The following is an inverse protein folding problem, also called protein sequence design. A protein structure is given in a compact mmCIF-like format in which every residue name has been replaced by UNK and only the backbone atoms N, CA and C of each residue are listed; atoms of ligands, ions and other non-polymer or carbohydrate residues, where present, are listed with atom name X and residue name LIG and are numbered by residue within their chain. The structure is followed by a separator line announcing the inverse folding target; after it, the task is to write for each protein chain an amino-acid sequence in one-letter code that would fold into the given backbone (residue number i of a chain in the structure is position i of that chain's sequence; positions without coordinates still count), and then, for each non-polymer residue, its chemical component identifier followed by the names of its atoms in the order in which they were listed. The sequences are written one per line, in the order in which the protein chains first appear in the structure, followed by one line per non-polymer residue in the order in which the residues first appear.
data_IF_733961258081
#
_entry.id   IF_733961258081
#
_cell.length_a   1.000
_cell.length_b   1.000
_cell.length_c   1.000
_cell.angle_alpha   90.00
_cell.angle_beta   90.00
_cell.angle_gamma   90.00
#
_symmetry.space_group_name_H-M   'P 1'
#
loop_
_entity.id
_entity.type
_entity.pdbx_description
1 polymer ?
#
# COMPACT_ATOMS: atom_id res chain seq x y z
N UNK A 1 2.85 5.34 -24.19
CA UNK A 1 1.85 6.01 -23.43
C UNK A 1 0.79 5.09 -23.42
N UNK A 2 1.25 4.09 -21.98
CA UNK A 2 0.42 3.05 -21.65
C UNK A 2 -1.20 3.60 -20.80
N UNK A 3 -2.19 3.71 -21.36
CA UNK A 3 -2.99 3.66 -21.01
C UNK A 3 -3.22 2.79 -19.37
N UNK A 4 -2.88 3.14 -18.20
CA UNK A 4 -3.01 2.61 -17.08
C UNK A 4 -4.50 2.27 -17.29
N UNK A 5 -4.88 1.16 -16.78
CA UNK A 5 -6.15 0.45 -17.00
C UNK A 5 -6.57 1.04 -15.37
N UNK A 6 -7.72 2.04 -15.80
CA UNK A 6 -8.34 2.91 -14.41
C UNK A 6 -9.10 2.12 -13.92
N UNK A 7 -9.56 0.37 -13.95
CA UNK A 7 -10.50 -0.39 -13.55
C UNK A 7 -9.47 -0.99 -12.65
N UNK A 8 -8.53 -1.37 -12.08
CA UNK A 8 -8.18 -1.79 -10.71
C UNK A 8 -8.25 -0.78 -9.15
N UNK A 9 -9.40 -1.59 -9.27
CA UNK A 9 -9.49 -1.10 -7.49
C UNK A 9 -8.63 -1.41 -6.45
N UNK A 10 -7.93 -0.35 -5.76
CA UNK A 10 -7.15 -0.47 -4.27
C UNK A 10 -7.87 -1.11 -3.52
N UNK A 11 -6.98 -1.61 -2.45
CA UNK A 11 -7.97 -2.26 -1.47
C UNK A 11 -8.27 -1.01 -0.42
N UNK A 12 -7.69 -0.13 0.15
CA UNK A 12 -8.49 1.57 0.50
C UNK A 12 -9.20 2.20 -0.10
N UNK A 13 -9.40 1.91 -1.53
CA UNK A 13 -11.04 1.98 -2.11
C UNK A 13 -12.27 1.58 -1.74
N UNK A 14 -12.08 0.53 -1.12
CA UNK A 14 -13.40 0.12 -0.78
C UNK A 14 -13.91 0.69 1.03
N UNK A 15 -15.11 0.96 0.76
CA UNK A 15 -15.61 2.34 1.54
C UNK A 15 -15.19 1.55 3.34
N UNK A 16 -15.60 0.45 3.20
CA UNK A 16 -15.22 -0.36 4.52
C UNK A 16 -14.23 -0.29 4.83
N UNK A 17 -12.99 -0.64 3.88
CA UNK A 17 -11.32 -0.26 4.43
C UNK A 17 -10.98 1.22 4.74
N UNK A 18 -11.25 1.85 3.47
CA UNK A 18 -11.55 3.46 4.26
C UNK A 18 -11.65 4.07 5.02
N UNK A 19 -12.80 3.54 5.60
CA UNK A 19 -13.68 3.82 7.06
C UNK A 19 -13.27 3.38 7.88
N UNK A 20 -12.72 2.19 7.93
CA UNK A 20 -12.18 1.23 8.97
C UNK A 20 -10.46 2.50 9.26
N UNK A 21 -9.80 2.63 8.23
CA UNK A 21 -8.29 3.32 8.49
C UNK A 21 -8.65 4.32 9.30
N UNK A 22 -9.55 5.87 8.55
CA UNK A 22 -9.67 6.88 9.00
C UNK A 22 -10.11 6.52 10.61
N UNK A 23 -11.36 5.96 10.87
CA UNK A 23 -11.43 5.47 12.74
C UNK A 23 -10.62 4.99 13.36
N UNK A 24 -9.60 4.14 13.03
CA UNK A 24 -8.36 3.99 14.16
C UNK A 24 -7.17 4.76 13.88
N UNK A 25 -7.07 5.75 12.77
CA UNK A 25 -5.99 6.50 12.70
C UNK A 25 -6.36 7.82 13.02
N UNK A 26 -7.29 8.45 12.70
CA UNK A 26 -7.40 9.56 12.97
C UNK A 26 -8.33 9.73 14.42
N UNK A 27 -9.12 8.87 14.74
CA UNK A 27 -10.39 8.59 15.65
C UNK A 27 -10.12 7.56 17.12
N UNK A 28 -8.52 7.40 16.93
CA UNK A 28 -8.23 6.52 18.07
C UNK A 28 -9.07 5.09 17.66
N UNK A 29 -9.88 4.28 16.71
CA UNK A 29 -10.87 3.86 16.88
C UNK A 29 -12.31 4.09 17.15
N UNK A 30 -12.63 4.84 17.27
CA UNK A 30 -14.00 5.43 17.47
C UNK A 30 -14.68 4.99 15.73
N UNK A 31 -15.97 4.77 15.75
CA UNK A 31 -16.76 4.68 14.11
C UNK A 31 -17.14 5.66 14.20
N UNK A 32 -16.37 6.68 13.69
CA UNK A 32 -17.33 8.30 12.98
C UNK A 32 -17.53 7.93 11.83
N UNK A 33 -16.43 7.41 11.00
CA UNK A 33 -16.62 7.22 9.60
C UNK A 33 -17.53 6.09 9.09
N UNK A 34 -18.36 6.13 8.53
CA UNK A 34 -19.58 5.07 8.06
C UNK A 34 -19.15 4.52 6.80
N UNK A 35 -19.03 3.53 6.40
CA UNK A 35 -19.20 3.59 4.82
C UNK A 35 -19.80 4.15 4.04
N UNK A 36 -21.18 4.08 4.27
CA UNK A 36 -21.87 4.35 3.44
C UNK A 36 -22.16 5.68 3.64
N UNK A 37 -21.34 6.62 4.69
CA UNK A 37 -21.19 8.36 4.37
C UNK A 37 -19.76 8.83 3.53
N UNK A 38 -19.39 7.67 2.94
CA UNK A 38 -18.49 7.80 2.40
C UNK A 38 -18.63 8.23 0.48
N UNK A 39 -17.95 8.98 -0.42
CA UNK A 39 -18.47 9.50 -1.70
C UNK A 39 -17.38 9.59 -2.53
N UNK A 40 -16.93 8.86 -3.17
CA UNK A 40 -15.37 8.67 -4.51
C UNK A 40 -15.31 10.11 -4.93
N UNK A 41 -13.99 11.00 -4.81
CA UNK A 41 -13.28 12.24 -5.59
C UNK A 41 -12.81 11.92 -6.38
N UNK A 42 -12.96 12.97 -7.32
CA UNK A 42 -11.72 12.83 -8.52
C UNK A 42 -10.36 12.84 -7.99
N UNK A 43 -9.34 11.95 -8.09
CA UNK A 43 -7.69 11.72 -7.63
C UNK A 43 -7.18 12.71 -8.66
N UNK A 44 -7.53 13.10 -10.10
CA UNK A 44 -6.47 13.50 -10.80
C UNK A 44 -6.83 15.13 -10.63
N UNK A 45 -5.65 15.77 -10.95
CA UNK A 45 -5.38 17.37 -11.11
C UNK A 45 -5.02 17.58 -12.06
N UNK A 46 -5.00 18.61 -13.13
CA UNK A 46 -3.78 18.75 -14.35
C UNK A 46 -4.04 20.43 -14.32
N UNK A 47 -2.09 20.54 -13.99
CA UNK A 47 -1.61 22.35 -13.97
C UNK A 47 -1.12 22.22 -15.08
N UNK A 48 -1.09 23.88 -15.36
CA UNK A 48 0.34 23.79 -16.62
C UNK A 48 1.02 24.90 -15.87
N UNK A 49 2.48 23.94 -16.15
CA UNK A 49 3.73 24.75 -15.47
C UNK A 49 4.39 25.72 -16.11
N UNK A 50 5.45 26.09 -16.20
CA UNK A 50 6.29 27.11 -16.81
C UNK A 50 6.98 26.46 -18.19
N UNK A 51 7.01 25.03 -17.60
CA UNK A 51 7.44 24.86 -19.42
C UNK A 51 5.82 24.38 -20.66
N UNK A 52 5.24 25.28 -20.02
CA UNK A 52 4.13 24.99 -21.47
C UNK A 52 3.07 23.69 -21.29
N UNK A 53 3.47 22.82 -20.72
CA UNK A 53 3.03 21.48 -20.63
C UNK A 53 1.79 21.58 -19.47
N UNK A 54 1.40 20.21 -19.94
CA UNK A 54 -0.16 20.15 -19.54
C UNK A 54 0.47 18.78 -18.49
N UNK A 55 0.79 19.07 -16.99
CA UNK A 55 1.39 18.15 -16.06
C UNK A 55 0.19 17.67 -15.16
N UNK A 56 -0.19 15.94 -14.92
CA UNK A 56 -0.91 15.55 -13.94
C UNK A 56 -0.16 15.28 -12.66
N UNK A 57 -1.12 15.88 -11.49
CA UNK A 57 -1.02 15.42 -10.02
C UNK A 57 -2.05 14.27 -10.05
N UNK A 58 -1.77 12.94 -9.67
CA UNK A 58 -2.48 11.82 -9.20
C UNK A 58 -2.66 12.03 -7.66
N UNK A 59 -3.55 11.42 -7.03
CA UNK A 59 -3.29 11.15 -5.62
C UNK A 59 -4.52 9.64 -5.44
N UNK A 60 -3.74 8.41 -4.96
CA UNK A 60 -4.11 7.14 -4.85
C UNK A 60 -5.94 7.19 -4.76
N UNK A 61 -6.10 8.08 -3.67
CA UNK A 61 -7.45 7.64 -3.00
C UNK A 61 -8.29 9.04 -2.51
N UNK A 62 -9.32 9.48 -2.94
CA UNK A 62 -9.86 10.63 -2.20
C UNK A 62 -11.28 10.02 -2.51
N UNK A 63 -11.84 10.41 -0.79
CA UNK A 63 -13.04 10.39 -0.96
C UNK A 63 -13.76 11.75 0.04
N UNK A 64 -15.01 11.91 -0.10
CA UNK A 64 -16.08 13.12 1.03
C UNK A 64 -16.33 11.88 1.69
N UNK A 65 -16.47 13.12 2.83
CA UNK A 65 -17.11 12.28 4.13
C UNK A 65 -17.79 13.17 4.39
N UNK A 66 -19.49 12.54 4.71
CA UNK A 66 -20.64 13.40 4.54
C UNK A 66 -21.50 12.36 6.01
N UNK A 67 -22.31 13.42 6.39
CA UNK A 67 -23.03 12.71 7.81
C UNK A 67 -24.49 13.52 6.95
N UNK A 68 -25.70 12.43 6.93
CA UNK A 68 -26.48 13.04 5.74
C UNK A 68 -26.35 13.73 4.61
N UNK A 69 -27.15 14.66 4.84
CA UNK A 69 -26.74 15.63 3.34
C UNK A 69 -25.38 17.11 3.91
N UNK A 70 -24.90 16.55 5.50
CA UNK A 70 -23.58 17.58 5.04
C UNK A 70 -22.40 17.10 5.21
N UNK A 71 -21.48 17.93 3.91
CA UNK A 71 -20.37 17.56 3.56
C UNK A 71 -19.04 17.74 5.01
N UNK A 72 -18.33 16.98 5.81
CA UNK A 72 -17.81 17.43 6.64
C UNK A 72 -16.25 17.32 6.32
N UNK A 73 -15.63 16.59 5.59
CA UNK A 73 -14.15 16.38 5.49
C UNK A 73 -14.04 16.00 3.79
N UNK A 74 -12.64 16.41 3.34
CA UNK A 74 -12.63 15.59 1.99
C UNK A 74 -11.20 14.64 2.63
N UNK A 75 -11.16 13.62 2.62
CA UNK A 75 -9.96 12.28 3.12
C UNK A 75 -9.58 11.41 2.11
N UNK A 76 -7.86 11.79 1.91
CA UNK A 76 -7.27 11.10 1.10
C UNK A 76 -6.16 10.26 1.34
N UNK A 77 -5.59 9.17 0.45
CA UNK A 77 -5.19 8.19 1.25
C UNK A 77 -3.96 8.23 0.08
N UNK A 78 -2.48 8.11 0.25
CA UNK A 78 -1.54 7.57 -0.59
C UNK A 78 -0.28 6.82 -0.06
N UNK A 79 -0.17 5.88 -0.69
CA UNK A 79 0.24 4.38 -0.20
C UNK A 79 2.14 4.80 -0.67
N UNK A 80 3.30 4.21 0.20
CA UNK A 80 4.44 4.37 -0.31
C UNK A 80 5.35 3.20 0.41
N UNK A 81 5.99 2.64 -0.59
CA UNK A 81 7.05 1.42 0.15
C UNK A 81 8.42 2.12 0.59
N UNK A 82 8.82 3.45 -0.21
CA UNK A 82 10.22 4.11 0.12
C UNK A 82 9.82 5.61 0.74
N UNK A 83 10.86 6.25 1.81
CA UNK A 83 10.82 7.42 1.91
C UNK A 83 11.12 8.44 0.86
N UNK A 84 9.87 8.99 0.72
CA UNK A 84 10.01 9.98 -0.58
C UNK A 84 10.50 11.63 0.27
N UNK A 85 11.38 11.89 -0.32
CA UNK A 85 11.83 13.63 0.30
C UNK A 85 10.74 14.80 -0.16
N UNK A 86 10.37 14.60 -1.29
CA UNK A 86 9.38 15.73 -1.41
C UNK A 86 7.88 15.37 -0.84
N UNK A 87 7.65 14.42 -0.53
CA UNK A 87 6.31 14.39 -0.19
C UNK A 87 5.36 15.21 0.55
N UNK A 88 6.07 16.19 1.46
CA UNK A 88 5.13 17.67 1.42
C UNK A 88 5.18 18.31 0.08
N UNK A 89 5.69 18.37 -0.80
CA UNK A 89 4.91 19.11 -1.97
C UNK A 89 4.21 18.55 -2.40
N UNK A 90 4.57 17.24 -2.79
CA UNK A 90 3.14 16.82 -3.19
C UNK A 90 2.52 16.52 -2.60
N UNK A 91 1.93 16.13 -1.47
CA UNK A 91 0.16 16.58 -0.56
C UNK A 91 -0.04 17.67 -0.34
N UNK A 92 1.01 18.62 -0.08
CA UNK A 92 -0.24 20.28 -0.42
C UNK A 92 -0.34 20.67 -1.60
N UNK A 93 0.57 19.70 -2.33
CA UNK A 93 -0.57 19.71 -4.00
C UNK A 93 -1.88 19.36 -3.94
N UNK A 94 -1.81 17.93 -4.04
CA UNK A 94 -3.19 17.66 -3.51
C UNK A 94 -4.12 18.55 -3.04
N UNK A 95 -3.56 18.73 -1.39
CA UNK A 95 -4.69 19.19 -0.60
C UNK A 95 -4.92 20.47 -1.05
N UNK A 96 -4.74 21.49 -1.95
CA UNK A 96 -4.31 22.68 -2.30
C UNK A 96 -5.45 22.23 -4.00
N UNK A 97 -5.32 21.09 -4.61
CA UNK A 97 -6.24 20.94 -5.49
C UNK A 97 -7.49 20.66 -5.24
N UNK A 98 -7.69 20.22 -3.84
CA UNK A 98 -9.29 20.13 -3.33
C UNK A 98 -9.79 21.50 -2.92
N UNK A 99 -8.64 22.21 -2.02
CA UNK A 99 -9.26 23.38 -1.91
C UNK A 99 -9.92 24.21 -2.79
N UNK A 100 -8.91 24.22 -3.90
CA UNK A 100 -9.06 24.92 -5.06
C UNK A 100 -10.47 24.04 -5.93
N UNK A 101 -10.78 23.36 -5.71
CA UNK A 101 -12.21 22.61 -6.48
C UNK A 101 -13.13 23.03 -5.61
N UNK A 102 -12.93 23.44 -4.67
CA UNK A 102 -14.26 23.81 -3.67
C UNK A 102 -15.23 25.00 -3.85
N UNK A 103 -13.47 26.05 -4.31
CA UNK A 103 -13.64 27.78 -4.25
C UNK A 103 -14.35 27.57 -5.77
N UNK A 104 -14.14 26.56 -6.66
CA UNK A 104 -14.76 26.78 -8.17
C UNK A 104 -15.93 26.64 -8.16
N UNK A 105 -16.51 25.37 -7.27
CA UNK A 105 -17.60 24.55 -7.11
C UNK A 105 -18.47 25.89 -6.37
N UNK A 106 -18.32 27.04 -5.62
CA UNK A 106 -18.75 28.27 -5.32
C UNK A 106 -19.07 27.26 -3.92
N UNK A 107 -18.70 26.60 -2.80
CA UNK A 107 -18.83 26.16 -1.66
C UNK A 107 -19.33 27.36 -1.10
N UNK A 108 -20.27 27.69 0.27
CA UNK A 108 -20.49 28.31 1.14
C UNK A 108 -19.41 28.46 2.34
N UNK A 109 -19.38 26.80 2.34
CA UNK A 109 -18.39 26.90 3.64
C UNK A 109 -17.53 25.56 3.15
N UNK A 110 -16.51 25.99 2.70
CA UNK A 110 -15.17 24.91 2.51
C UNK A 110 -14.89 23.64 3.56
N UNK A 111 -14.52 22.77 3.91
CA UNK A 111 -14.39 21.86 4.67
C UNK A 111 -12.89 21.53 4.22
N UNK A 112 -12.79 20.88 5.62
CA UNK A 112 -10.90 20.37 5.89
C UNK A 112 -10.73 19.18 4.93
N UNK A 113 -9.72 19.93 4.50
CA UNK A 113 -8.69 18.69 3.60
C UNK A 113 -7.87 17.96 4.75
N UNK A 114 -7.63 16.54 4.60
CA UNK A 114 -6.81 15.44 4.96
C UNK A 114 -6.20 14.44 4.08
N UNK A 115 -4.63 14.22 4.35
CA UNK A 115 -4.08 13.31 3.47
C UNK A 115 -3.46 12.78 4.20
N UNK A 116 -3.45 11.03 4.51
CA UNK A 116 -2.80 10.41 5.10
C UNK A 116 -1.55 10.10 4.17
N UNK A 117 -0.30 9.38 4.31
CA UNK A 117 0.65 8.60 3.52
C UNK A 117 0.94 7.63 4.82
N UNK A 118 0.65 6.24 3.65
CA UNK A 118 0.22 5.40 4.24
C UNK A 118 1.92 4.47 3.87
N UNK A 119 2.60 4.71 4.86
CA UNK A 119 4.58 3.75 4.55
C UNK A 119 4.30 2.30 4.99
N UNK A 120 4.68 1.53 4.17
CA UNK A 120 4.81 -0.13 3.90
C UNK A 120 6.54 -0.60 4.08
N UNK A 121 7.20 0.68 4.10
CA UNK A 121 8.80 0.37 4.35
C UNK A 121 8.87 -0.58 5.64
N UNK A 122 10.03 -1.50 5.36
CA UNK A 122 10.02 -2.49 6.93
C UNK A 122 11.60 -2.33 7.46
N UNK A 123 12.39 -1.20 6.56
CA UNK A 123 13.65 -1.17 7.01
C UNK A 123 14.17 -0.19 7.70
N UNK A 124 13.04 0.91 7.90
CA UNK A 124 13.53 1.78 9.17
C UNK A 124 11.48 3.06 8.87
N UNK A 125 11.50 3.65 9.88
CA UNK A 125 10.74 4.27 10.18
C UNK A 125 10.96 5.56 9.77
N UNK A 126 9.45 6.22 8.85
CA UNK A 126 9.66 7.24 8.31
C UNK A 126 9.30 8.48 9.36
N UNK A 127 10.12 9.16 9.84
CA UNK A 127 10.56 10.42 10.93
C UNK A 127 10.92 11.52 10.01
N UNK A 128 11.29 11.78 9.17
CA UNK A 128 11.69 12.61 8.45
C UNK A 128 11.85 12.95 6.76
N UNK A 129 11.07 13.76 6.02
CA UNK A 129 11.07 14.84 6.53
C UNK A 129 9.57 14.92 6.41
N UNK A 130 8.48 15.87 7.43
CA UNK A 130 7.20 15.30 7.96
C UNK A 130 6.45 17.14 7.42
N UNK A 131 7.54 17.96 7.19
CA UNK A 131 6.75 19.41 6.81
C UNK A 131 7.55 20.04 5.70
N UNK A 132 6.98 20.96 4.78
CA UNK A 132 7.87 21.35 3.93
C UNK A 132 8.70 22.33 4.33
N UNK A 133 8.39 22.83 5.75
CA UNK A 133 10.12 23.55 5.89
C UNK A 133 11.32 22.96 5.73
N UNK A 134 11.23 21.53 6.33
CA UNK A 134 12.64 20.49 6.61
C UNK A 134 12.88 19.90 4.75
N UNK A 135 12.46 20.56 3.78
CA UNK A 135 12.61 20.22 2.14
C UNK A 135 13.01 21.66 1.73
N UNK A 136 12.33 22.54 2.49
CA UNK A 136 12.82 23.90 1.13
C UNK A 136 14.16 24.33 1.63
N UNK A 137 14.75 24.98 0.82
CA UNK A 137 16.04 25.75 1.07
C UNK A 137 16.00 27.66 1.49
N UNK A 138 15.43 27.52 2.76
CA UNK A 138 14.75 28.70 2.71
C UNK A 138 16.04 29.71 3.25
N UNK A 139 16.05 30.99 2.73
CA UNK A 139 17.10 31.78 2.86
C UNK A 139 17.14 32.42 3.93
N UNK A 140 18.11 33.14 4.81
CA UNK A 140 18.17 33.81 5.73
C UNK A 140 17.18 35.03 5.91
N UNK A 141 16.39 34.68 7.09
CA UNK A 141 15.36 36.01 7.49
C UNK A 141 14.31 35.88 7.10
N UNK A 142 13.67 35.22 5.79
CA UNK A 142 12.74 34.60 5.41
C UNK A 142 11.47 32.96 6.41
N UNK A 143 12.43 33.03 7.02
CA UNK A 143 11.78 31.80 8.34
C UNK A 143 10.58 31.85 8.29
N UNK A 144 10.28 33.40 9.11
CA UNK A 144 9.27 33.32 9.06
C UNK A 144 7.67 33.84 8.45
N UNK A 145 7.93 34.14 7.13
CA UNK A 145 7.33 34.63 6.20
C UNK A 145 6.55 33.14 5.11
N UNK A 146 7.80 32.17 5.67
CA UNK A 146 7.31 30.69 4.69
C UNK A 146 6.66 30.16 5.87
N UNK A 147 5.17 29.54 5.17
CA UNK A 147 4.35 29.02 5.85
C UNK A 147 4.68 27.38 5.96
N UNK A 148 4.46 26.54 7.34
CA UNK A 148 4.49 25.19 6.96
C UNK A 148 3.50 24.43 7.14
N UNK A 149 3.71 23.34 6.07
CA UNK A 149 2.61 22.32 5.89
C UNK A 149 3.30 21.09 6.34
N UNK A 150 2.29 20.58 7.45
CA UNK A 150 2.97 19.40 8.00
C UNK A 150 2.19 18.02 7.51
N UNK A 151 2.29 16.93 6.84
CA UNK A 151 2.32 15.88 6.47
C UNK A 151 1.69 14.85 7.45
N UNK A 152 1.03 13.49 7.28
CA UNK A 152 0.31 12.75 8.31
C UNK A 152 0.58 11.28 7.60
N UNK A 153 2.00 10.81 7.57
CA UNK A 153 2.74 9.61 7.71
C UNK A 153 2.45 8.49 8.67
N UNK A 154 1.27 7.70 8.02
CA UNK A 154 1.44 6.63 9.03
C UNK A 154 2.62 5.23 8.96
N UNK A 155 3.34 5.05 9.94
CA UNK A 155 4.30 4.20 9.43
C UNK A 155 3.58 2.48 9.78
N UNK A 156 2.72 2.00 8.75
CA UNK A 156 2.07 0.72 9.36
C UNK A 156 3.21 -0.56 9.33
N UNK A 157 4.26 -0.92 9.27
CA UNK A 157 4.95 -2.29 9.85
C UNK A 157 5.30 -1.25 11.06
N UNK A 158 4.82 -0.52 11.98
CA UNK A 158 5.59 0.15 13.36
C UNK A 158 4.22 0.40 13.87
N UNK A 159 3.18 0.28 13.59
CA UNK A 159 1.87 0.20 14.26
C UNK A 159 2.37 -0.59 15.84
N UNK A 160 1.42 -0.11 16.84
CA UNK A 160 1.55 -1.18 18.08
C UNK A 160 0.37 -1.84 17.65
N UNK A 161 0.73 -3.25 18.34
CA UNK A 161 -0.37 -4.41 18.15
C UNK A 161 -1.79 -3.65 18.79
N UNK A 162 -2.22 -3.47 19.72
CA UNK A 162 -3.06 -2.60 20.26
C UNK A 162 -3.75 -1.96 19.44
N UNK A 163 -3.05 -1.14 18.36
CA UNK A 163 -3.34 -0.31 17.38
C UNK A 163 -4.34 -0.89 15.88
N UNK A 164 -3.37 -2.03 16.00
CA UNK A 164 -3.54 -3.01 14.70
C UNK A 164 -4.90 -3.95 15.05
N UNK A 165 -5.08 -3.86 16.43
CA UNK A 165 -5.90 -4.58 16.80
C UNK A 165 -7.74 -3.48 16.84
N UNK A 166 -7.32 -2.69 16.41
CA UNK A 166 -9.07 -1.43 16.33
C UNK A 166 -9.32 -1.76 14.92
N UNK A 167 -8.55 -2.51 13.98
CA UNK A 167 -9.08 -2.09 12.77
C UNK A 167 -9.77 -3.15 12.58
N UNK A 168 -11.25 -3.19 11.88
CA UNK A 168 -11.98 -4.68 11.67
C UNK A 168 -12.20 -5.02 10.43
N UNK A 169 -11.60 -3.90 8.90
CA UNK A 169 -11.87 -4.43 7.77
C UNK A 169 -10.09 -5.63 7.39
N UNK A 170 -10.10 -5.46 6.32
CA UNK A 170 -8.96 -6.17 5.70
C UNK A 170 -7.49 -6.05 6.10
N UNK A 171 -7.46 -4.60 6.49
CA UNK A 171 -6.55 -3.77 6.42
C UNK A 171 -5.56 -4.11 7.65
N UNK A 172 -6.45 -4.70 8.46
CA UNK A 172 -6.14 -5.32 9.90
C UNK A 172 -4.94 -6.61 9.34
N UNK A 173 -5.27 -7.54 8.95
CA UNK A 173 -4.20 -8.57 7.84
C UNK A 173 -3.11 -7.83 7.56
N UNK A 174 -3.45 -6.87 6.77
CA UNK A 174 -2.22 -6.28 5.76
C UNK A 174 -1.47 -5.52 6.64
N UNK A 175 -2.02 -4.55 7.91
CA UNK A 175 -1.18 -4.10 9.31
C UNK A 175 -0.19 -5.09 10.06
N UNK A 176 -0.75 -6.39 10.47
CA UNK A 176 -0.31 -6.90 10.92
C UNK A 176 0.93 -8.17 10.11
N UNK A 177 0.77 -8.46 8.54
CA UNK A 177 1.71 -8.35 8.04
C UNK A 177 3.16 -7.77 7.97
N UNK A 178 2.50 -6.53 7.55
CA UNK A 178 3.59 -5.59 7.68
C UNK A 178 4.46 -5.86 8.80
N UNK A 179 3.75 -5.47 10.37
CA UNK A 179 4.24 -5.23 11.51
C UNK A 179 5.37 -6.87 11.48
N UNK A 180 4.90 -7.74 11.49
CA UNK A 180 5.49 -9.08 11.57
C UNK A 180 6.75 -9.61 10.57
N UNK A 181 6.45 -9.08 9.26
CA UNK A 181 7.95 -9.01 8.15
C UNK A 181 8.85 -8.03 8.81
N UNK A 182 8.36 -7.18 9.23
CA UNK A 182 9.82 -5.67 9.59
C UNK A 182 10.10 -6.62 10.97
N UNK A 183 9.42 -7.58 11.37
CA UNK A 183 10.43 -8.28 13.14
C UNK A 183 11.23 -9.24 12.11
N UNK A 184 10.66 -10.10 11.37
CA UNK A 184 11.00 -11.34 10.70
C UNK A 184 10.68 -11.47 9.13
N UNK A 185 12.10 -10.95 8.90
CA UNK A 185 12.12 -10.89 7.42
C UNK A 185 11.40 -12.36 6.26
N UNK A 186 11.34 -13.38 7.08
CA UNK A 186 11.38 -14.92 6.49
C UNK A 186 10.18 -15.16 7.29
N UNK A 187 8.92 -13.83 7.39
CA UNK A 187 7.91 -14.15 8.41
C UNK A 187 7.13 -15.07 7.03
N UNK A 188 6.26 -16.13 7.52
CA UNK A 188 5.17 -17.02 7.23
C UNK A 188 3.56 -16.52 7.30
N UNK A 189 3.17 -15.64 6.61
CA UNK A 189 1.73 -15.46 6.77
C UNK A 189 1.15 -16.70 8.11
N UNK A 190 0.46 -16.34 9.06
CA UNK A 190 -0.48 -17.12 9.81
C UNK A 190 -1.95 -16.66 10.21
N UNK A 191 -2.21 -15.22 9.76
CA UNK A 191 -3.03 -14.84 10.28
C UNK A 191 -4.38 -15.77 9.45
N UNK A 192 -5.31 -15.99 10.93
CA UNK A 192 -6.66 -16.97 10.57
C UNK A 192 -7.84 -15.73 10.04
N UNK A 193 -7.38 -14.78 10.07
CA UNK A 193 -9.11 -13.65 9.78
C UNK A 193 -9.57 -13.97 8.50
N UNK A 194 -10.57 -14.19 8.22
CA UNK A 194 -11.67 -14.55 6.99
C UNK A 194 -10.85 -12.93 6.30
N UNK A 195 -10.68 -12.81 5.08
CA UNK A 195 -10.53 -11.84 3.98
C UNK A 195 -11.82 -11.53 2.94
N UNK A 196 -12.11 -10.68 2.99
CA UNK A 196 -13.31 -9.91 2.24
C UNK A 196 -12.95 -9.81 0.77
N UNK A 197 -11.58 -8.49 0.89
CA UNK A 197 -11.34 -8.61 -0.76
C UNK A 197 -10.36 -9.23 -0.90
N UNK A 198 -10.13 -10.54 -0.94
CA UNK A 198 -8.69 -11.15 -1.17
C UNK A 198 -7.81 -10.83 -2.15
N UNK A 199 -8.43 -10.67 -3.31
CA UNK A 199 -7.56 -10.17 -4.41
C UNK A 199 -6.60 -8.99 -4.41
N UNK A 200 -7.22 -7.88 -3.63
CA UNK A 200 -7.03 -6.77 -3.41
C UNK A 200 -6.02 -6.65 -2.57
N UNK A 201 -6.07 -7.61 -1.32
CA UNK A 201 -5.06 -7.75 -0.29
C UNK A 201 -3.72 -8.55 -0.82
N UNK A 202 -4.37 -9.44 -1.73
CA UNK A 202 -2.37 -10.25 -2.16
C UNK A 202 -2.00 -9.21 -3.29
N UNK A 203 -2.97 -8.35 -4.23
CA UNK A 203 -2.21 -7.40 -5.28
C UNK A 203 -1.43 -6.05 -3.90
N UNK A 204 -2.16 -5.66 -2.90
CA UNK A 204 -1.61 -4.56 -2.34
C UNK A 204 -0.02 -5.36 -1.72
N UNK A 205 0.21 -6.64 -0.87
CA UNK A 205 1.16 -7.28 -0.36
C UNK A 205 2.22 -7.51 -1.77
N UNK A 206 1.66 -8.32 -3.07
CA UNK A 206 2.29 -7.98 -3.77
C UNK A 206 3.29 -6.48 -4.81
N UNK A 207 2.17 -5.52 -4.99
CA UNK A 207 3.26 -4.38 -4.51
C UNK A 207 4.51 -3.46 -3.91
N UNK A 208 3.70 -3.34 -2.53
CA UNK A 208 4.09 -2.91 -1.69
C UNK A 208 5.06 -3.50 -1.31
N UNK A 209 5.39 -5.36 -1.31
CA UNK A 209 6.86 -6.04 -1.05
C UNK A 209 7.39 -6.00 -2.21
N UNK A 210 6.68 -5.74 -3.62
CA UNK A 210 7.97 -6.16 -4.68
C UNK A 210 7.89 -7.62 -5.01
N UNK A 211 7.15 -8.35 -4.10
CA UNK A 211 7.27 -9.60 -4.46
C UNK A 211 6.31 -10.94 -5.16
N UNK A 212 6.18 -11.08 -5.97
CA UNK A 212 5.50 -11.49 -7.32
C UNK A 212 4.91 -12.85 -6.57
N UNK A 213 5.42 -13.47 -5.64
CA UNK A 213 4.36 -14.49 -5.12
C UNK A 213 3.27 -14.45 -4.99
N UNK A 214 2.58 -13.64 -4.39
CA UNK A 214 1.58 -13.05 -4.06
C UNK A 214 0.48 -12.74 -5.79
N UNK A 215 0.92 -12.40 -6.40
CA UNK A 215 0.48 -11.83 -7.34
C UNK A 215 0.17 -13.65 -8.43
N UNK A 216 1.63 -14.29 -8.22
CA UNK A 216 1.79 -15.61 -8.43
C UNK A 216 0.19 -16.36 -7.99
N UNK A 217 -0.38 -16.30 -6.80
CA UNK A 217 -1.25 -17.04 -6.00
C UNK A 217 -2.32 -16.27 -6.84
N UNK A 218 -2.66 -14.94 -6.93
CA UNK A 218 -3.91 -14.22 -7.33
C UNK A 218 -4.07 -14.72 -9.11
N UNK A 219 -3.41 -14.92 -9.63
CA UNK A 219 -3.62 -15.45 -10.86
C UNK A 219 -3.78 -17.01 -10.86
N UNK A 220 -3.30 -17.72 -10.35
CA UNK A 220 -3.52 -19.22 -10.69
C UNK A 220 -4.70 -19.80 -10.10
N UNK A 221 -4.77 -20.88 -10.46
CA UNK A 221 -6.58 -21.47 -10.44
C UNK A 221 -6.88 -22.04 -8.95
N UNK A 222 -5.36 -22.07 -7.91
CA UNK A 222 -5.23 -22.32 -6.79
C UNK A 222 -5.95 -20.98 -5.74
N UNK A 223 -6.35 -20.31 -6.88
CA UNK A 223 -6.80 -18.86 -6.04
C UNK A 223 -8.17 -19.34 -5.39
N UNK A 224 -9.07 -20.00 -6.03
CA UNK A 224 -10.18 -20.56 -5.44
C UNK A 224 -10.26 -21.33 -3.92
N UNK A 225 -10.92 -20.75 -2.95
CA UNK A 225 -10.52 -21.58 -1.71
C UNK A 225 -9.37 -20.44 -1.00
N UNK A 226 -8.55 -19.29 -0.95
CA UNK A 226 -8.09 -18.66 -0.38
C UNK A 226 -8.47 -17.54 0.27
N UNK A 227 -8.84 -17.95 1.08
CA UNK A 227 -9.82 -17.08 2.39
C UNK A 227 -9.41 -16.25 3.48
N UNK A 228 -8.06 -16.90 3.66
CA UNK A 228 -6.62 -16.22 4.95
C UNK A 228 -5.47 -16.23 4.54
N UNK A 229 -4.89 -16.34 5.50
CA UNK A 229 -3.44 -15.33 4.85
C UNK A 229 -2.83 -16.93 5.39
N UNK A 230 -3.37 -17.74 6.46
CA UNK A 230 -2.82 -19.30 5.98
C UNK A 230 -3.52 -19.63 5.24
N UNK A 231 -4.44 -19.95 4.12
CA UNK A 231 -4.52 -20.33 2.72
C UNK A 231 -3.47 -19.78 1.68
N UNK A 232 -3.09 -18.54 1.97
CA UNK A 232 -2.09 -18.21 0.75
C UNK A 232 -0.90 -18.64 1.07
N UNK A 233 -0.19 -18.75 2.56
CA UNK A 233 0.87 -19.63 2.80
C UNK A 233 1.05 -20.97 2.83
N UNK A 234 -0.06 -21.44 2.71
CA UNK A 234 0.06 -22.77 2.52
C UNK A 234 -0.12 -23.36 0.62
N UNK A 235 -0.48 -22.13 0.11
CA UNK A 235 -0.61 -22.42 -1.69
C UNK A 235 1.40 -21.95 -1.80
N UNK A 236 1.49 -21.08 -1.15
CA UNK A 236 3.13 -20.69 -1.37
C UNK A 236 4.37 -21.36 -1.51
N UNK A 237 3.84 -22.61 -0.15
CA UNK A 237 4.94 -23.53 0.60
C UNK A 237 4.53 -25.05 -0.62
N UNK A 238 3.25 -25.05 -1.22
CA UNK A 238 3.23 -26.00 -1.48
C UNK A 238 3.89 -25.66 -3.25
N UNK A 239 3.68 -24.82 -3.91
CA UNK A 239 4.11 -24.42 -4.87
C UNK A 239 5.59 -24.27 -4.67
N UNK A 240 6.30 -24.16 -3.84
CA UNK A 240 7.88 -24.15 -3.69
C UNK A 240 8.30 -25.90 -4.04
N UNK A 241 7.36 -26.31 -3.07
CA UNK A 241 7.34 -28.05 -2.92
C UNK A 241 7.21 -28.57 -4.60
N UNK A 242 6.23 -28.26 -5.42
CA UNK A 242 6.37 -28.75 -6.83
C UNK A 242 6.99 -27.76 -7.09
N UNK A 243 7.82 -26.74 -7.46
CA UNK A 243 9.12 -26.44 -8.11
C UNK A 243 10.28 -26.94 -7.89
N UNK A 244 10.78 -27.40 -6.60
CA UNK A 244 11.45 -28.48 -6.39
C UNK A 244 11.59 -29.37 -6.55
N UNK A 245 10.49 -30.60 -6.11
CA UNK A 245 9.93 -31.64 -7.30
C UNK A 245 9.95 -32.17 -9.03
N UNK A 246 9.84 -30.65 -9.42
CA UNK A 246 10.37 -30.42 -10.67
C UNK A 246 11.93 -30.46 -11.16
N UNK A 247 12.29 -29.02 -10.35
CA UNK A 247 13.96 -29.23 -10.25
C UNK A 247 14.61 -30.41 -10.34
N UNK A 248 14.53 -31.02 -8.86
CA UNK A 248 15.08 -32.51 -8.92
C UNK A 248 14.63 -33.45 -10.26
N UNK A 249 13.22 -33.93 -10.62
CA UNK A 249 12.92 -34.19 -12.30
C UNK A 249 13.91 -34.19 -12.83
N UNK A 250 14.10 -32.76 -13.16
CA UNK A 250 14.91 -32.31 -14.51
C UNK A 250 16.50 -32.69 -14.50
N UNK A 251 16.98 -32.29 -13.12
CA UNK A 251 18.38 -32.77 -12.99
C UNK A 251 18.30 -34.46 -13.03
N UNK A 252 18.22 -34.95 -12.57
CA UNK A 252 18.11 -36.76 -12.41
C UNK A 252 17.75 -36.60 -14.26
N UNK A 253 17.20 -36.30 -15.04
CA UNK A 253 17.18 -36.73 -16.66
C UNK A 253 18.37 -36.47 -17.41
N UNK A 254 19.10 -35.14 -16.59
CA UNK A 254 20.13 -34.74 -16.64
C UNK A 254 21.48 -35.42 -16.39
N UNK A 255 21.34 -36.15 -15.26
CA UNK A 255 22.24 -37.21 -14.86
C UNK A 255 22.88 -36.50 -13.32
N UNK A 256 22.53 -35.36 -13.23
CA UNK A 256 23.16 -34.78 -11.92
C UNK A 256 22.95 -34.49 -10.80
N UNK A 257 22.80 -35.84 -10.49
CA UNK A 257 22.57 -36.34 -9.12
C UNK A 257 22.99 -35.86 -8.30
N UNK A 258 24.41 -35.24 -7.71
CA UNK A 258 25.07 -33.73 -7.13
C UNK A 258 24.34 -33.02 -6.72
N UNK A 259 24.21 -32.25 -8.07
CA UNK A 259 23.55 -31.47 -7.85
C UNK A 259 22.00 -31.10 -7.42
N UNK A 260 21.29 -32.45 -7.00
CA UNK A 260 20.27 -32.86 -6.13
C UNK A 260 20.42 -32.59 -4.92
N UNK A 261 21.65 -32.93 -4.22
CA UNK A 261 21.41 -33.08 -3.03
C UNK A 261 22.01 -31.10 -2.41
N UNK A 262 22.76 -30.32 -3.91
CA UNK A 262 23.02 -29.27 -3.33
C UNK A 262 21.33 -28.47 -3.70
N UNK A 263 20.54 -28.61 -4.21
CA UNK A 263 19.59 -27.88 -4.61
C UNK A 263 18.44 -27.93 -3.36
N UNK A 264 19.13 -29.28 -2.96
CA UNK A 264 18.00 -29.51 -1.15
C UNK A 264 18.38 -28.74 -0.25
N UNK A 265 19.78 -28.70 0.13
CA UNK A 265 20.58 -28.27 1.10
C UNK A 265 20.63 -26.66 1.15
N UNK A 266 21.26 -26.05 0.18
CA UNK A 266 21.49 -24.77 -0.86
C UNK A 266 20.74 -24.19 -1.32
N UNK A 267 20.16 -23.06 -0.66
CA UNK A 267 18.93 -22.35 -1.35
C UNK A 267 19.71 -21.67 -2.55
N UNK A 268 20.86 -20.68 -2.65
CA UNK A 268 21.25 -20.18 -3.45
C UNK A 268 21.82 -21.24 -4.75
N UNK A 269 22.19 -21.97 -4.67
CA UNK A 269 22.92 -23.19 -5.32
C UNK A 269 21.22 -23.73 -6.30
N UNK A 270 20.10 -23.63 -5.47
CA UNK A 270 18.28 -24.41 -5.92
C UNK A 270 18.28 -22.48 -6.97
N UNK A 271 18.56 -21.90 -6.72
CA UNK A 271 18.04 -20.33 -6.99
C UNK A 271 19.04 -20.58 -9.22
N UNK A 272 19.87 -20.84 -8.76
CA UNK A 272 20.75 -20.73 -9.59
C UNK A 272 20.13 -22.23 -10.44
N UNK A 273 19.82 -23.45 -10.05
CA UNK A 273 19.24 -24.24 -11.08
C UNK A 273 18.06 -24.01 -11.47
N UNK A 274 17.08 -23.62 -10.77
CA UNK A 274 15.75 -22.82 -11.12
C UNK A 274 16.00 -22.18 -12.23
N UNK A 275 16.58 -21.02 -12.17
CA UNK A 275 17.11 -20.27 -13.58
C UNK A 275 17.62 -21.15 -14.84
N UNK A 276 18.71 -21.81 -14.61
CA UNK A 276 19.17 -22.78 -15.66
C UNK A 276 18.26 -23.37 -16.17
N UNK A 277 17.30 -24.16 -15.92
CA UNK A 277 16.34 -25.02 -16.35
C UNK A 277 15.12 -24.70 -16.43
N UNK A 278 14.78 -22.96 -16.01
CA UNK A 278 13.67 -21.77 -16.75
C UNK A 278 12.74 -22.78 -16.06
N UNK A 279 12.32 -22.90 -14.37
CA UNK A 279 11.63 -22.93 -13.96
C UNK A 279 11.30 -21.84 -12.87
N UNK A 280 11.84 -20.53 -12.73
CA UNK A 280 11.43 -19.72 -12.31
C UNK A 280 11.95 -18.34 -13.95
N UNK A 281 11.24 -17.57 -13.56
CA UNK A 281 10.99 -16.26 -14.50
C UNK A 281 11.72 -15.81 -14.01
#
# INVERSE_FOLDING_TARGET
MREKDSSEKMLEDYDDVFADIMNVIIFGGERRVKPGALRDLPTHSQYKADDSKLHEQERDIAKLWNEGNVELAICGVENQTKIEKCMPLRVIGYDGASYRSQLIAKRSKPVPVVTLVLYFGTDRKWTQPMSLKEVLNIPDGMEGYVNDYRIHVVNVAWLPSETIEKFQSDFRVVANFFSEKRKNADYIPDDTQVIKHVDEVLKLLSVMTGDNVYQEVLLSDDRKGVNTMCDVAERLVNKGEDKLALLIRKLNEVGRSDDIIKAASDEEARKKFYREFGIID
#
